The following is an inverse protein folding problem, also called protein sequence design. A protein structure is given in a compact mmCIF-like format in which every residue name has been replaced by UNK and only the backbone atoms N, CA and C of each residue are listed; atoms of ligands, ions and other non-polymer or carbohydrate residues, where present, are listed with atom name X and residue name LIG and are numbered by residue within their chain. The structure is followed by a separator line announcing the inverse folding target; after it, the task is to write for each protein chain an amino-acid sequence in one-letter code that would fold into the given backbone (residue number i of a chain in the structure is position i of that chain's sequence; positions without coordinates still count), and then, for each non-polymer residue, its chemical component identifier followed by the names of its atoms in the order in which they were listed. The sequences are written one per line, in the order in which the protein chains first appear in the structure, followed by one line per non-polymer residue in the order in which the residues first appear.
data_IF_159513096148
#
_entry.id   IF_159513096148
#
_cell.length_a   1.000
_cell.length_b   1.000
_cell.length_c   1.000
_cell.angle_alpha   90.00
_cell.angle_beta   90.00
_cell.angle_gamma   90.00
#
_symmetry.space_group_name_H-M   'P 1'
#
loop_
_entity.id
_entity.type
_entity.pdbx_description
1 polymer ?
#
# COMPACT_ATOMS: atom_id res chain seq x y z
N UNK A 1 17.89 9.37 15.63
CA UNK A 1 17.39 9.87 15.78
C UNK A 1 16.23 10.56 15.36
N UNK A 2 15.16 11.40 16.02
CA UNK A 2 13.85 11.44 15.31
C UNK A 2 14.14 12.05 13.96
N UNK A 3 14.92 12.94 13.82
CA UNK A 3 15.42 13.57 12.28
C UNK A 3 15.32 12.30 11.25
N UNK A 4 15.97 11.37 11.50
CA UNK A 4 16.20 10.62 10.42
C UNK A 4 14.75 9.49 9.93
N UNK A 5 14.06 9.81 11.15
CA UNK A 5 13.02 8.73 10.62
C UNK A 5 12.00 9.44 10.02
N UNK A 6 11.53 11.01 10.65
CA UNK A 6 11.20 11.83 9.36
C UNK A 6 11.54 12.02 8.28
N UNK A 7 12.69 12.01 7.66
CA UNK A 7 13.49 11.73 6.36
C UNK A 7 12.75 10.13 5.55
N UNK A 8 13.30 9.35 6.56
CA UNK A 8 12.57 8.00 6.22
C UNK A 8 11.34 7.63 5.14
N UNK A 9 10.10 8.63 6.26
CA UNK A 9 9.50 8.71 6.05
C UNK A 9 8.43 9.31 4.86
N UNK A 10 9.08 10.83 4.78
CA UNK A 10 9.24 11.06 3.66
C UNK A 10 10.15 10.80 2.02
N UNK A 11 11.01 9.98 1.94
CA UNK A 11 11.42 9.18 0.93
C UNK A 11 10.86 8.48 0.78
N UNK A 12 10.24 7.24 1.63
CA UNK A 12 9.02 6.24 1.76
C UNK A 12 7.70 7.12 0.61
N UNK A 13 7.26 7.71 1.39
CA UNK A 13 6.14 8.68 0.33
C UNK A 13 6.27 9.11 -0.75
N UNK A 14 8.13 9.87 -0.97
CA UNK A 14 8.28 9.76 -2.48
C UNK A 14 8.41 9.15 -3.33
N UNK A 15 8.80 8.00 -3.01
CA UNK A 15 9.11 6.75 -3.26
C UNK A 15 7.94 6.00 -3.73
N UNK A 16 6.87 6.06 -3.26
CA UNK A 16 5.29 5.37 -3.16
C UNK A 16 4.67 6.44 -4.38
N UNK A 17 4.68 8.14 -4.46
CA UNK A 17 4.34 8.69 -4.89
C UNK A 17 4.93 8.42 -6.56
N UNK A 18 5.96 8.09 -6.64
CA UNK A 18 6.93 8.19 -7.58
C UNK A 18 6.90 7.03 -8.42
N UNK A 19 6.84 5.89 -7.90
CA UNK A 19 6.37 4.32 -8.54
C UNK A 19 4.56 4.68 -9.14
N UNK A 20 3.64 5.48 -8.35
CA UNK A 20 2.32 4.74 -8.36
C UNK A 20 2.18 6.20 -9.79
N UNK A 21 2.86 7.12 -10.27
CA UNK A 21 2.71 8.11 -11.27
C UNK A 21 3.57 7.44 -12.07
N UNK A 22 4.59 6.64 -12.02
CA UNK A 22 5.40 6.19 -13.03
C UNK A 22 4.66 5.12 -13.78
N UNK A 23 3.71 4.38 -12.67
CA UNK A 23 3.19 3.14 -13.29
C UNK A 23 1.77 2.95 -13.52
N UNK A 24 1.23 4.72 -13.65
CA UNK A 24 -0.30 5.45 -13.36
C UNK A 24 -1.19 4.54 -14.07
N UNK A 25 -0.43 3.82 -15.90
CA UNK A 25 -1.56 3.31 -16.56
C UNK A 25 -2.37 1.82 -15.99
N UNK A 26 -1.08 1.32 -15.03
CA UNK A 26 -1.62 0.19 -14.32
C UNK A 26 -2.06 0.23 -12.74
N UNK A 27 -1.88 1.42 -12.26
CA UNK A 27 -1.57 1.63 -10.89
C UNK A 27 -3.66 1.71 -10.40
N UNK A 28 -4.02 2.35 -11.52
CA UNK A 28 -6.21 2.16 -11.34
C UNK A 28 -6.58 1.58 -11.86
N UNK A 29 -6.48 0.67 -12.42
CA UNK A 29 -7.16 -0.50 -13.58
C UNK A 29 -7.58 -1.51 -12.46
N UNK A 30 -8.82 -1.94 -13.29
CA UNK A 30 -9.46 -3.09 -12.39
C UNK A 30 -8.52 -3.98 -10.93
N UNK A 31 -7.63 -4.67 -11.66
CA UNK A 31 -6.58 -4.98 -10.66
C UNK A 31 -6.17 -4.15 -9.55
N UNK A 32 -5.74 -2.93 -9.89
CA UNK A 32 -5.03 -1.70 -9.35
C UNK A 32 -3.38 -2.37 -9.13
N UNK A 33 -3.08 -2.72 -10.05
CA UNK A 33 -1.64 -3.40 -10.07
C UNK A 33 -0.73 -2.20 -9.79
N UNK A 34 -0.24 -1.90 -8.81
CA UNK A 34 0.34 -0.48 -8.16
C UNK A 34 1.85 -1.26 -7.27
N UNK A 35 2.50 -1.03 -7.89
CA UNK A 35 4.44 -1.32 -7.41
C UNK A 35 4.24 -0.79 -6.19
N UNK A 36 4.12 0.54 -5.95
CA UNK A 36 4.59 1.14 -4.84
C UNK A 36 4.02 0.63 -3.64
N UNK A 37 2.96 -0.51 -3.53
CA UNK A 37 2.15 -1.41 -2.75
C UNK A 37 3.33 -2.46 -2.41
N UNK A 38 4.07 -3.02 -2.91
CA UNK A 38 5.46 -3.30 -2.25
C UNK A 38 5.88 -2.92 -1.05
N UNK A 39 6.15 -0.99 -0.58
CA UNK A 39 6.21 -0.75 0.13
C UNK A 39 5.67 -0.74 1.65
N UNK A 40 4.01 -1.35 1.18
CA UNK A 40 3.39 -1.62 2.48
C UNK A 40 3.76 -2.33 3.67
N UNK A 41 4.87 -3.37 3.17
CA UNK A 41 5.57 -3.87 3.85
C UNK A 41 6.56 -3.29 5.06
N UNK A 42 6.76 -2.35 4.63
CA UNK A 42 7.86 -1.42 5.14
C UNK A 42 8.00 -1.29 6.61
N UNK A 43 7.03 -1.21 7.08
CA UNK A 43 6.51 -1.41 8.72
C UNK A 43 6.57 -2.05 9.29
N UNK A 44 6.83 -3.52 8.73
CA UNK A 44 7.90 -4.35 9.89
C UNK A 44 8.87 -4.19 10.13
N UNK A 45 9.98 -3.04 9.28
CA UNK A 45 11.13 -2.91 9.64
C UNK A 45 11.14 -1.42 10.90
N UNK A 46 10.52 -0.34 9.96
CA UNK A 46 10.30 0.87 9.78
C UNK A 46 8.71 1.51 10.51
N UNK A 47 9.11 1.50 12.03
CA UNK A 47 7.74 2.34 12.59
C UNK A 47 7.43 3.61 11.71
N UNK A 48 8.11 4.13 11.42
CA UNK A 48 7.65 5.57 10.81
C UNK A 48 7.21 5.46 9.46
N UNK A 49 7.33 4.41 9.01
CA UNK A 49 7.06 4.14 7.08
C UNK A 49 5.36 4.31 7.22
N UNK A 50 4.57 3.79 8.69
CA UNK A 50 3.43 3.93 8.19
C UNK A 50 2.69 5.44 8.38
N UNK A 51 3.49 6.29 9.06
CA UNK A 51 3.30 7.63 8.02
C UNK A 51 3.67 8.34 6.62
N UNK A 52 4.65 7.98 6.26
CA UNK A 52 5.66 7.67 4.75
C UNK A 52 4.26 7.41 4.19
N UNK A 53 3.73 6.07 4.69
CA UNK A 53 2.85 5.17 3.43
C UNK A 53 1.29 6.15 3.38
N UNK A 54 0.55 6.28 4.91
CA UNK A 54 -0.15 7.11 4.44
C UNK A 54 -0.31 8.81 3.56
N UNK A 55 1.15 9.06 3.86
CA UNK A 55 0.96 10.34 3.24
C UNK A 55 1.49 10.23 1.89
N UNK A 56 1.91 8.99 1.25
CA UNK A 56 2.60 8.61 0.10
C UNK A 56 1.12 8.55 -0.48
N UNK A 57 0.08 7.58 -0.17
CA UNK A 57 -1.34 7.00 -0.63
C UNK A 57 -1.89 8.35 -0.92
N UNK A 58 -2.29 9.00 0.00
CA UNK A 58 -3.14 10.56 -0.31
C UNK A 58 -2.53 11.62 -1.05
N UNK A 59 -1.28 11.56 -1.58
CA UNK A 59 -0.57 12.04 -2.39
C UNK A 59 -0.59 11.03 -3.95
N UNK A 60 -0.19 10.39 -3.85
CA UNK A 60 -0.46 9.34 -5.35
C UNK A 60 -2.02 9.39 -5.43
N UNK A 61 -3.21 9.46 -4.86
CA UNK A 61 -4.34 9.75 -5.18
C UNK A 61 -4.88 11.13 -5.72
N UNK A 62 -3.84 11.89 -5.41
CA UNK A 62 -4.51 12.99 -6.12
C UNK A 62 -4.64 12.67 -7.86
N UNK A 63 -4.03 11.61 -8.01
CA UNK A 63 -4.08 11.62 -9.87
C UNK A 63 -4.55 10.41 -9.78
N UNK A 64 -5.42 10.11 -9.18
CA UNK A 64 -6.75 8.93 -9.15
C UNK A 64 -8.15 9.55 -9.71
N UNK A 65 -8.01 8.94 -10.48
CA UNK A 65 -9.61 8.64 -11.28
C UNK A 65 -11.00 8.91 -10.43
N UNK A 66 -11.00 8.40 -9.38
CA UNK A 66 -11.85 8.01 -8.56
C UNK A 66 -11.72 9.41 -7.24
N UNK A 67 -11.00 10.31 -7.24
CA UNK A 67 -11.50 11.87 -6.47
C UNK A 67 -11.05 11.71 -5.33
N UNK A 68 -12.04 12.78 -4.27
CA UNK A 68 -11.95 12.66 -2.89
C UNK A 68 -12.08 11.21 -2.37
N UNK A 69 -12.89 10.24 -2.65
CA UNK A 69 -13.07 9.00 -1.98
C UNK A 69 -11.95 8.50 -1.97
N UNK A 70 -10.82 8.26 -3.33
CA UNK A 70 -9.70 7.55 -3.07
C UNK A 70 -8.57 7.81 -2.12
N UNK A 71 -8.62 9.47 -2.33
CA UNK A 71 -8.15 10.14 -1.36
C UNK A 71 -7.87 10.21 0.01
N UNK A 72 -9.27 10.02 0.33
CA UNK A 72 -10.02 9.79 1.96
C UNK A 72 -9.34 8.58 2.46
N UNK A 73 -10.68 7.45 1.51
CA UNK A 73 -10.80 6.03 1.81
C UNK A 73 -9.13 5.37 1.41
N UNK A 74 -9.25 5.51 0.87
CA UNK A 74 -7.30 4.71 -0.06
C UNK A 74 -6.60 5.25 1.19
N UNK A 75 -6.67 6.60 1.36
CA UNK A 75 -5.03 6.46 2.47
C UNK A 75 -5.03 6.10 4.12
N UNK A 76 -6.78 6.47 4.41
CA UNK A 76 -6.98 5.77 5.61
C UNK A 76 -7.20 4.04 5.94
N UNK A 77 -7.17 3.67 4.77
CA UNK A 77 -7.58 2.07 4.29
C UNK A 77 -5.64 1.55 4.89
N UNK A 78 -4.66 2.29 3.77
CA UNK A 78 -3.52 1.79 3.87
C UNK A 78 -3.05 2.23 5.49
N UNK A 79 -3.29 3.48 5.92
CA UNK A 79 -3.03 3.28 7.35
C UNK A 79 -3.57 2.39 8.42
N UNK A 80 -4.42 1.89 8.23
CA UNK A 80 -4.95 0.79 9.15
C UNK A 80 -4.21 -0.50 8.44
N UNK A 81 -4.25 -0.65 7.65
CA UNK A 81 -3.29 -1.94 6.68
C UNK A 81 -1.93 -1.48 7.69
N UNK A 82 -1.45 -0.68 7.05
CA UNK A 82 0.21 -0.25 7.99
C UNK A 82 0.59 -0.61 9.25
N UNK A 83 -0.94 -0.13 10.42
CA UNK A 83 -0.51 -0.19 11.47
C UNK A 83 -0.62 -2.09 12.00
N UNK A 84 -1.93 -2.54 11.51
CA UNK A 84 -1.52 -4.33 10.99
C UNK A 84 -0.51 -4.83 10.66
N UNK A 85 0.33 -4.40 9.68
CA UNK A 85 1.17 -5.00 8.96
C UNK A 85 2.45 -4.89 9.91
N UNK A 86 2.61 -3.91 10.66
CA UNK A 86 3.92 -3.38 12.02
C UNK A 86 3.79 -4.28 13.16
N UNK A 87 1.68 -4.49 13.05
CA UNK A 87 1.66 -5.19 14.71
C UNK A 87 1.48 -7.12 14.45
N UNK A 88 1.72 -7.26 13.32
CA UNK A 88 2.13 -8.58 13.27
C UNK A 88 2.75 -8.58 12.34
N UNK A 89 4.23 -8.28 12.38
CA UNK A 89 5.72 -7.99 11.51
C UNK A 89 6.16 -9.27 11.66
N UNK A 90 6.83 -10.30 10.71
CA UNK A 90 6.72 -10.83 9.87
C UNK A 90 6.10 -12.36 10.01
N UNK A 91 4.71 -11.96 10.57
CA UNK A 91 3.84 -13.20 10.60
C UNK A 91 2.17 -12.95 9.01
N UNK A 92 2.33 -14.27 9.25
CA UNK A 92 1.29 -13.91 7.82
C UNK A 92 0.24 -13.14 7.81
N UNK A 93 -0.51 -12.64 8.93
CA UNK A 93 -1.42 -11.50 9.13
C UNK A 93 -0.53 -9.98 8.56
N UNK A 94 0.25 -9.83 8.78
CA UNK A 94 1.08 -8.43 8.55
C UNK A 94 1.25 -8.98 7.42
N UNK A 95 1.68 -9.48 6.43
CA UNK A 95 1.71 -9.83 4.77
C UNK A 95 0.18 -10.02 4.30
N UNK A 96 -0.56 -9.87 4.82
CA UNK A 96 -1.95 -10.28 4.12
C UNK A 96 -2.84 -8.62 4.15
N UNK A 97 -2.16 -7.77 5.29
CA UNK A 97 -2.98 -6.37 6.03
C UNK A 97 -3.40 -5.84 4.89
N UNK A 98 -2.41 -5.83 4.14
CA UNK A 98 -2.99 -4.63 2.52
C UNK A 98 -3.78 -4.69 1.61
N UNK A 99 -3.68 -6.46 1.33
CA UNK A 99 -3.62 -7.05 0.08
C UNK A 99 -5.49 -7.36 1.38
N UNK A 100 -5.84 -7.80 2.00
CA UNK A 100 -7.03 -7.51 2.78
C UNK A 100 -7.72 -6.42 2.93
N UNK A 101 -7.30 -5.35 3.25
CA UNK A 101 -8.07 -4.16 3.37
C UNK A 101 -8.32 -3.70 2.19
N UNK A 102 -7.44 -3.30 1.79
CA UNK A 102 -7.02 -2.40 -0.07
C UNK A 102 -8.91 -3.37 -0.60
N UNK A 103 -8.60 -4.82 -0.61
CA UNK A 103 -9.44 -5.85 -1.80
C UNK A 103 -10.75 -5.61 -1.13
N UNK A 104 -10.88 -5.84 0.41
CA UNK A 104 -12.14 -5.24 1.19
C UNK A 104 -13.02 -3.94 0.73
N UNK A 105 -12.53 -2.46 1.30
CA UNK A 105 -12.45 -1.34 1.65
C UNK A 105 -12.48 -0.36 0.37
N UNK A 106 -11.09 -0.76 -0.62
CA UNK A 106 -11.25 0.34 -1.81
C UNK A 106 -12.13 -0.68 -2.62
N UNK A 107 -12.18 -2.38 -2.83
CA UNK A 107 -12.80 -2.71 -3.64
C UNK A 107 -14.81 -2.17 -3.82
N UNK A 108 -14.68 -1.90 -2.07
CA UNK A 108 -15.93 -1.79 -1.86
C UNK A 108 -16.73 -0.46 -2.07
N UNK A 109 -15.97 0.71 -1.97
CA UNK A 109 -16.69 1.74 -2.34
C UNK A 109 -16.26 2.12 -3.88
N UNK A 110 -15.15 1.45 -4.50
CA UNK A 110 -15.43 1.16 -5.88
C UNK A 110 -16.49 0.47 -6.66
N UNK A 111 -17.42 -0.83 -6.17
CA UNK A 111 -18.17 -1.43 -6.62
C UNK A 111 -19.41 0.21 -6.50
N UNK A 112 -19.39 0.61 -5.31
CA UNK A 112 -20.54 1.76 -5.55
C UNK A 112 -20.13 2.64 -5.87
N UNK A 113 -19.44 3.31 -6.43
CA UNK A 113 -18.88 4.08 -7.33
C UNK A 113 -19.10 3.90 -8.47
N UNK A 114 -18.85 3.22 -9.55
CA UNK A 114 -19.32 2.72 -10.57
C UNK A 114 -19.95 1.47 -10.91
N UNK A 115 -20.76 1.30 -10.15
CA UNK A 115 -21.91 -0.05 -10.28
C UNK A 115 -22.09 -0.97 -10.74
N UNK A 116 -20.74 -1.22 -10.53
CA UNK A 116 -20.21 -2.74 -10.57
C UNK A 116 -20.03 -3.82 -10.04
N UNK A 117 -20.47 -5.12 -10.14
CA UNK A 117 -20.33 -6.43 -9.01
C UNK A 117 -19.13 -6.24 -7.79
N UNK A 118 -19.63 -6.13 -6.58
CA UNK A 118 -18.73 -5.82 -5.88
C UNK A 118 -17.53 -7.33 -5.86
N UNK A 119 -18.24 -8.47 -6.38
CA UNK A 119 -16.88 -9.58 -6.25
C UNK A 119 -16.02 -9.49 -7.10
N UNK A 120 -16.37 -8.30 -8.68
CA UNK A 120 -15.43 -7.88 -9.59
C UNK A 120 -14.39 -7.43 -8.87
N UNK A 121 -14.28 -6.48 -8.26
CA UNK A 121 -13.54 -5.45 -7.76
C UNK A 121 -12.62 -6.11 -6.50
N UNK A 122 -13.32 -6.55 -5.32
CA UNK A 122 -12.43 -7.35 -4.42
C UNK A 122 -11.38 -8.58 -4.89
N UNK A 123 -12.26 -9.02 -6.35
CA UNK A 123 -11.08 -10.41 -6.14
C UNK A 123 -10.30 -9.38 -7.33
N UNK A 124 -10.40 -8.59 -7.93
CA UNK A 124 -9.46 -7.55 -9.32
C UNK A 124 -8.29 -6.99 -8.21
N UNK A 125 -8.40 -6.42 -7.14
CA UNK A 125 -7.60 -5.68 -6.34
C UNK A 125 -7.19 -6.82 -5.22
N UNK A 126 -7.68 -7.69 -4.86
CA UNK A 126 -7.03 -8.97 -4.32
C UNK A 126 -5.67 -9.34 -5.00
N UNK A 127 -6.16 -9.75 -6.45
CA UNK A 127 -5.16 -10.62 -7.17
C UNK A 127 -4.02 -9.51 -7.77
N UNK A 128 -4.19 -8.08 -7.84
CA UNK A 128 -3.05 -7.35 -8.55
C UNK A 128 -2.92 -6.64 -6.69
N UNK A 129 -2.58 -6.76 -5.51
CA UNK A 129 -2.11 -6.23 -4.31
C UNK A 129 -1.51 -7.63 -4.01
N UNK A 130 -1.85 -9.40 -3.71
CA UNK A 130 -1.24 -9.68 -3.64
C UNK A 130 -0.38 -10.30 -4.72
N UNK A 131 -0.57 -10.13 -6.07
CA UNK A 131 0.59 -10.16 -6.66
C UNK A 131 1.72 -9.11 -6.29
N UNK A 132 1.47 -8.27 -6.34
CA UNK A 132 2.31 -7.01 -5.54
C UNK A 132 3.14 -7.64 -4.58
N UNK A 133 2.58 -7.46 -3.59
CA UNK A 133 3.13 -8.19 -2.41
C UNK A 133 3.83 -9.10 -2.09
N UNK A 134 3.32 -10.39 -3.21
CA UNK A 134 4.41 -11.20 -2.82
C UNK A 134 5.15 -11.76 -3.62
N UNK A 135 5.08 -10.57 -4.81
CA UNK A 135 6.33 -11.22 -6.06
C UNK A 135 7.41 -9.70 -5.66
N UNK A 136 7.00 -8.75 -5.24
CA UNK A 136 7.88 -7.81 -5.07
C UNK A 136 8.38 -7.00 -3.42
N UNK A 137 6.75 -6.99 -2.60
CA UNK A 137 7.00 -6.56 -1.23
C UNK A 137 7.99 -7.50 -0.43
N UNK A 138 7.59 -9.12 -0.53
CA UNK A 138 8.11 -9.90 0.38
C UNK A 138 9.86 -9.85 0.16
N UNK A 139 9.92 -10.25 -1.10
CA UNK A 139 11.11 -10.24 -1.56
C UNK A 139 12.08 -8.82 -1.06
N UNK A 140 11.37 -7.70 -1.48
CA UNK A 140 12.10 -6.46 -0.99
C UNK A 140 12.09 -6.66 0.71
N UNK A 141 11.35 -6.95 1.32
CA UNK A 141 11.77 -7.13 2.83
C UNK A 141 13.09 -8.13 3.27
N UNK A 142 13.00 -9.53 2.56
CA UNK A 142 14.01 -10.16 2.80
C UNK A 142 15.06 -9.51 2.66
N UNK A 143 15.42 -9.02 1.56
CA UNK A 143 16.79 -8.31 0.68
C UNK A 143 17.13 -7.45 2.18
N UNK A 144 15.78 -6.27 2.53
CA UNK A 144 16.50 -5.22 3.23
C UNK A 144 16.73 -5.96 4.79
N UNK A 145 16.13 -7.02 5.35
CA UNK A 145 16.69 -7.70 6.60
C UNK A 145 17.80 -8.24 6.69
N UNK A 146 18.59 -8.77 5.20
CA UNK A 146 19.91 -9.65 4.59
C UNK A 146 20.82 -8.14 5.09
N UNK A 147 20.39 -7.25 4.19
CA UNK A 147 21.26 -6.04 4.55
C UNK A 147 21.59 -5.32 5.80
N UNK A 148 20.14 -5.42 6.23
CA UNK A 148 20.70 -4.18 7.66
C UNK A 148 19.97 -4.95 8.89
N UNK A 149 20.83 -6.11 8.85
CA UNK A 149 20.61 -7.07 10.01
C UNK A 149 20.31 -6.33 11.55
N UNK A 150 19.46 -6.56 12.60
CA UNK A 150 19.23 -5.95 13.62
C UNK A 150 18.60 -5.07 13.68
N UNK A 151 17.60 -4.85 12.45
CA UNK A 151 16.46 -3.46 12.46
C UNK A 151 15.29 -4.52 12.62
#
# INVERSE_FOLDING_TARGET
MPLERGLRAAIIAGLYVALTYFFQPISFGMTQFRVSEALTLLPMLWPEAVAGLFLGVLLANLASPFGLWDIVLGSLTTLLAALVTRRFAFRWPGYLSPVVFNSLIVGGYLSYLTHTPYLLWVGGIALGEGGVVLLLGYPLIQLLRRRFPGI
#
